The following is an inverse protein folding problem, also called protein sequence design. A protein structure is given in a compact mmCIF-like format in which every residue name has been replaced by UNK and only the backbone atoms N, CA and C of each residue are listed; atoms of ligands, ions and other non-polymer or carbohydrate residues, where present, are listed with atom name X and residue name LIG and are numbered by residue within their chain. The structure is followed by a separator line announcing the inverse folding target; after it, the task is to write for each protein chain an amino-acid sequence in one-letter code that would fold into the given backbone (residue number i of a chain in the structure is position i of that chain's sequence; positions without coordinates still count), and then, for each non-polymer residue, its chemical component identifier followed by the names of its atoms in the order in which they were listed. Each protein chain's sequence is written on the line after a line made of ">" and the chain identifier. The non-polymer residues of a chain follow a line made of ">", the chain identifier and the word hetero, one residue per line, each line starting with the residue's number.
data_IF_681431004582
#
_entry.id   IF_681431004582
#
_cell.length_a   1.000
_cell.length_b   1.000
_cell.length_c   1.000
_cell.angle_alpha   90.00
_cell.angle_beta   90.00
_cell.angle_gamma   90.00
#
_symmetry.space_group_name_H-M   'P 1'
#
loop_
_entity.id
_entity.type
_entity.pdbx_description
1 polymer ?
#
# COMPACT_ATOMS: atom_id res chain seq x y z
N UNK A 1 -12.17 11.44 -12.61
CA UNK A 1 -13.31 11.40 -10.96
C UNK A 1 -13.78 12.47 -10.16
N UNK A 2 -14.53 12.75 -9.96
CA UNK A 2 -14.89 14.03 -9.36
C UNK A 2 -14.84 14.15 -7.73
N UNK A 3 -14.68 14.91 -6.84
CA UNK A 3 -14.54 14.42 -5.53
C UNK A 3 -15.51 13.87 -4.19
N UNK A 4 -16.56 13.96 -4.76
CA UNK A 4 -17.44 12.96 -4.07
C UNK A 4 -17.44 11.44 -4.82
N UNK A 5 -16.69 11.12 -5.90
CA UNK A 5 -17.06 9.51 -6.18
C UNK A 5 -15.90 9.35 -5.43
N UNK A 6 -14.27 10.29 -5.79
CA UNK A 6 -13.45 9.66 -4.60
C UNK A 6 -13.79 9.17 -3.25
N UNK A 7 -14.39 9.29 -2.75
CA UNK A 7 -14.83 10.03 -1.54
C UNK A 7 -15.92 8.79 -0.85
N UNK A 8 -16.50 8.46 -2.01
CA UNK A 8 -17.52 7.33 -1.72
C UNK A 8 -17.01 5.94 -2.30
N UNK A 9 -15.87 5.66 -2.77
CA UNK A 9 -15.00 4.87 -3.11
C UNK A 9 -14.05 4.25 -2.07
N UNK A 10 -13.23 5.85 -1.27
CA UNK A 10 -12.49 5.42 0.22
C UNK A 10 -13.25 4.87 1.26
N UNK A 11 -14.84 5.28 0.76
CA UNK A 11 -15.80 4.84 2.28
C UNK A 11 -15.60 2.72 2.00
N UNK A 12 -16.20 2.92 0.45
CA UNK A 12 -16.70 1.04 -0.29
C UNK A 12 -15.41 0.28 0.67
N UNK A 13 -13.89 0.56 0.54
CA UNK A 13 -12.89 -0.21 0.68
C UNK A 13 -12.80 -0.25 2.22
N UNK A 14 -14.06 0.35 2.90
CA UNK A 14 -13.89 -0.01 4.51
C UNK A 14 -13.50 0.25 5.38
N UNK A 15 -12.67 1.73 4.54
CA UNK A 15 -11.97 2.64 5.91
C UNK A 15 -12.82 3.68 6.18
N UNK A 16 -12.69 4.28 7.13
CA UNK A 16 -13.21 5.36 8.11
C UNK A 16 -12.57 6.65 7.68
N UNK A 17 -13.42 7.50 6.79
CA UNK A 17 -12.83 8.95 6.33
C UNK A 17 -14.14 9.70 6.94
N UNK A 18 -13.84 10.76 7.41
CA UNK A 18 -14.70 11.70 8.92
C UNK A 18 -14.31 12.90 8.08
N UNK A 19 -15.11 13.90 8.45
CA UNK A 19 -14.73 15.17 8.55
C UNK A 19 -14.25 16.02 10.30
N UNK A 20 -13.16 16.34 10.34
CA UNK A 20 -13.02 17.29 11.33
C UNK A 20 -14.15 18.10 11.70
N UNK A 21 -14.67 18.41 12.32
CA UNK A 21 -15.75 19.55 12.83
C UNK A 21 -16.19 19.89 11.22
N UNK A 22 -16.42 21.74 10.85
CA UNK A 22 -16.81 22.47 10.25
C UNK A 22 -15.62 22.51 9.04
N UNK A 23 -14.71 22.97 9.29
CA UNK A 23 -13.22 22.61 8.52
C UNK A 23 -13.40 21.84 7.45
N UNK A 24 -12.66 22.01 6.01
CA UNK A 24 -12.16 21.15 4.93
C UNK A 24 -11.44 19.99 5.40
N UNK A 25 -10.90 19.82 6.50
CA UNK A 25 -9.88 19.19 7.30
C UNK A 25 -10.43 17.84 7.24
N UNK A 26 -10.15 16.78 6.48
CA UNK A 26 -10.63 15.01 6.56
C UNK A 26 -10.00 14.25 7.08
N UNK A 27 -10.32 13.27 7.86
CA UNK A 27 -9.61 12.81 8.73
C UNK A 27 -9.69 10.67 7.98
N UNK A 28 -8.64 9.75 7.56
CA UNK A 28 -8.27 9.03 6.91
C UNK A 28 -8.16 7.83 7.82
N UNK A 29 -8.55 6.86 8.03
CA UNK A 29 -8.13 5.71 9.17
C UNK A 29 -8.91 4.64 8.49
N UNK A 30 -7.48 3.76 7.80
CA UNK A 30 -7.02 2.77 7.10
C UNK A 30 -5.87 1.70 7.02
N UNK A 31 -6.55 0.62 7.15
CA UNK A 31 -5.42 -0.26 7.10
C UNK A 31 -4.34 -0.39 6.05
N UNK A 32 -3.03 -1.28 5.81
CA UNK A 32 -2.22 -0.96 4.65
C UNK A 32 -2.82 -1.84 2.94
N UNK A 33 -3.86 -2.71 3.49
CA UNK A 33 -4.96 -2.98 2.04
C UNK A 33 -5.42 -1.55 1.62
N UNK A 34 -6.40 -1.44 2.62
CA UNK A 34 -7.33 -0.50 2.19
C UNK A 34 -6.66 0.89 1.73
N UNK A 35 -5.40 1.13 2.26
CA UNK A 35 -4.40 2.53 1.76
C UNK A 35 -3.87 2.16 -0.05
N UNK A 36 -3.42 0.59 -0.49
CA UNK A 36 -3.41 0.04 -1.07
C UNK A 36 -3.74 0.67 -2.67
N UNK A 37 -5.24 -0.10 -2.29
CA UNK A 37 -6.50 -0.02 -2.99
C UNK A 37 -6.54 1.75 -3.58
N UNK A 38 -6.69 1.97 -2.43
CA UNK A 38 -7.01 3.71 -2.62
C UNK A 38 -5.83 4.33 -3.60
N UNK A 39 -4.43 4.29 -3.42
CA UNK A 39 -3.91 4.51 -4.34
C UNK A 39 -3.70 4.05 -5.74
N UNK A 40 -4.00 2.98 -5.74
CA UNK A 40 -4.35 2.20 -6.98
C UNK A 40 -5.14 2.43 -7.83
N UNK A 41 -7.12 2.93 -7.33
CA UNK A 41 -7.90 3.68 -7.78
C UNK A 41 -7.41 5.35 -8.40
N UNK A 42 -6.56 6.35 -7.44
CA UNK A 42 -6.45 7.04 -7.88
C UNK A 42 -5.47 7.14 -9.45
N UNK A 43 -4.45 6.17 -8.92
CA UNK A 43 -3.38 5.73 -10.51
C UNK A 43 -4.55 5.24 -11.94
N UNK A 44 -5.06 4.68 -11.54
CA UNK A 44 -6.34 4.19 -12.42
C UNK A 44 -7.18 5.25 -13.12
N UNK A 45 -7.60 6.13 -12.11
CA UNK A 45 -8.52 6.95 -13.20
C UNK A 45 -7.54 8.43 -13.51
N UNK A 46 -6.61 8.30 -13.14
CA UNK A 46 -5.88 9.51 -14.37
C UNK A 46 -5.97 11.28 -13.83
N UNK A 47 -6.45 11.19 -12.92
CA UNK A 47 -6.77 12.65 -12.66
C UNK A 47 -5.90 13.29 -11.68
N UNK A 48 -5.52 14.44 -12.43
CA UNK A 48 -3.47 14.75 -12.06
C UNK A 48 -4.23 15.57 -10.54
N UNK A 49 -5.99 16.04 -10.00
CA UNK A 49 -5.74 16.72 -8.88
C UNK A 49 -5.86 15.94 -7.58
N UNK A 50 -5.38 14.65 -8.05
CA UNK A 50 -5.43 13.63 -6.86
C UNK A 50 -4.08 13.11 -6.40
N UNK A 51 -3.18 12.74 -7.63
CA UNK A 51 -2.05 12.48 -7.36
C UNK A 51 -0.90 12.98 -5.90
N UNK A 52 -1.22 13.95 -5.80
CA UNK A 52 -1.00 14.41 -3.89
C UNK A 52 -1.01 13.59 -3.41
N UNK A 53 -2.76 12.95 -3.01
CA UNK A 53 -3.01 12.30 -1.88
C UNK A 53 -2.73 10.71 -2.28
N UNK A 54 -2.39 10.47 -3.52
CA UNK A 54 -1.70 9.20 -3.84
C UNK A 54 -0.18 9.50 -3.17
N UNK A 55 0.59 10.20 -3.27
CA UNK A 55 2.20 10.38 -2.78
C UNK A 55 2.27 10.33 -1.37
N UNK A 56 0.89 11.13 -0.93
CA UNK A 56 0.82 11.33 0.56
C UNK A 56 0.44 9.99 1.58
N UNK A 57 -0.20 9.23 1.07
CA UNK A 57 -1.07 7.84 1.61
C UNK A 57 0.58 6.80 1.56
N UNK A 58 1.08 6.38 0.47
CA UNK A 58 2.28 6.04 0.08
C UNK A 58 3.48 6.81 0.95
N UNK A 59 3.61 7.78 1.71
CA UNK A 59 4.50 8.44 2.65
C UNK A 59 4.23 7.89 3.76
N UNK A 60 2.83 7.35 4.28
CA UNK A 60 2.26 6.79 5.90
C UNK A 60 2.07 5.40 5.46
N UNK A 61 2.27 4.61 4.30
CA UNK A 61 2.41 3.67 4.65
C UNK A 61 3.67 3.04 5.09
N UNK A 62 4.07 2.54 6.09
CA UNK A 62 4.80 1.93 6.44
C UNK A 62 6.04 0.84 5.51
N UNK A 63 6.91 0.72 5.45
CA UNK A 63 7.36 0.36 4.55
C UNK A 63 7.85 -1.26 5.62
N UNK A 64 7.33 -2.39 4.53
CA UNK A 64 7.57 -3.27 5.11
C UNK A 64 8.60 -4.05 5.87
N UNK A 65 9.14 -4.39 7.11
CA UNK A 65 10.18 -4.64 8.00
C UNK A 65 10.81 -6.25 6.59
N UNK A 66 12.54 -5.97 6.75
CA UNK A 66 13.26 -7.07 6.44
C UNK A 66 12.45 -8.77 7.08
N UNK A 67 12.29 -8.23 8.81
CA UNK A 67 12.49 -9.42 9.18
C UNK A 67 10.71 -10.11 8.93
N UNK A 68 9.48 -9.16 9.15
CA UNK A 68 8.59 -9.42 8.60
C UNK A 68 8.03 -9.90 6.61
N UNK A 69 9.44 -9.58 5.93
CA UNK A 69 9.26 -10.40 4.83
C UNK A 69 9.91 -11.64 4.53
N UNK A 70 11.20 -11.79 5.19
CA UNK A 70 11.77 -12.72 5.96
C UNK A 70 10.86 -13.81 6.28
N UNK A 71 10.21 -13.55 7.33
CA UNK A 71 8.95 -13.99 8.15
C UNK A 71 8.06 -14.92 6.64
N UNK A 72 7.07 -13.79 6.30
CA UNK A 72 6.79 -14.12 4.81
C UNK A 72 7.20 -15.34 4.01
N UNK A 73 8.03 -15.01 3.74
CA UNK A 73 8.73 -15.91 2.67
C UNK A 73 9.22 -17.10 3.32
N UNK A 74 9.75 -17.39 4.66
CA UNK A 74 9.71 -18.57 5.21
C UNK A 74 8.51 -19.53 5.18
N UNK A 75 7.58 -18.74 5.30
CA UNK A 75 6.01 -20.03 5.39
C UNK A 75 5.78 -20.50 4.07
N UNK A 76 6.11 -20.09 3.12
CA UNK A 76 6.18 -20.70 1.84
C UNK A 76 7.75 -20.50 0.83
N UNK A 77 7.85 -21.84 1.36
CA UNK A 77 9.41 -22.44 0.31
C UNK A 77 9.30 -22.46 -0.87
N UNK A 78 9.83 -22.15 -1.64
CA UNK A 78 10.10 -21.82 -2.86
C UNK A 78 9.59 -20.44 -3.18
N UNK A 79 8.87 -19.91 -2.72
CA UNK A 79 8.26 -18.53 -2.86
C UNK A 79 9.20 -17.53 -3.97
N UNK A 80 8.99 -17.00 -5.03
CA UNK A 80 9.74 -16.26 -6.35
C UNK A 80 9.73 -14.95 -5.51
N UNK A 81 10.59 -14.25 -6.18
CA UNK A 81 10.60 -12.75 -5.98
C UNK A 81 9.65 -11.88 -6.66
N UNK A 82 8.74 -12.32 -7.84
CA UNK A 82 7.63 -12.00 -7.98
C UNK A 82 6.16 -11.80 -6.96
N UNK A 83 6.36 -13.15 -6.54
CA UNK A 83 5.21 -13.40 -6.07
C UNK A 83 5.48 -13.17 -4.26
N UNK A 84 6.71 -12.71 -3.82
CA UNK A 84 6.64 -11.72 -2.73
C UNK A 84 6.57 -10.43 -2.98
N UNK A 85 7.04 -9.94 -4.47
CA UNK A 85 6.20 -8.56 -4.50
C UNK A 85 4.70 -8.50 -4.91
N UNK A 86 4.18 -9.43 -4.86
CA UNK A 86 2.59 -9.36 -5.61
C UNK A 86 2.16 -9.48 -3.76
N UNK A 87 2.86 -10.70 -2.81
CA UNK A 87 2.13 -10.19 -1.94
C UNK A 87 2.61 -9.07 -1.18
N UNK A 88 3.62 -8.29 -0.54
CA UNK A 88 4.27 -7.30 -0.06
C UNK A 88 4.39 -6.35 -1.01
N UNK A 89 4.54 -4.91 -0.49
CA UNK A 89 4.78 -3.66 -0.91
C UNK A 89 6.24 -3.41 -1.19
N UNK A 90 6.96 -4.74 -0.68
CA UNK A 90 8.24 -4.64 -0.85
C UNK A 90 8.40 -3.94 -1.98
N UNK A 91 9.79 -3.20 -2.21
CA UNK A 91 10.53 -3.12 -3.44
C UNK A 91 11.35 -4.25 -3.67
N UNK A 92 11.72 -4.02 -5.08
CA UNK A 92 12.73 -5.84 -5.64
C UNK A 92 13.95 -5.55 -5.54
N UNK A 93 14.62 -4.68 -4.49
CA UNK A 93 15.96 -4.81 -3.81
C UNK A 93 15.50 -5.14 -2.40
N UNK A 94 14.07 -5.34 -1.89
CA UNK A 94 14.48 -6.00 -1.08
C UNK A 94 13.66 -8.01 -0.77
N UNK A 95 12.78 -7.46 -1.41
CA UNK A 95 12.76 -8.69 -2.12
C UNK A 95 13.32 -9.46 -2.35
N UNK A 96 14.65 -9.20 -3.13
CA UNK A 96 15.82 -10.16 -3.94
C UNK A 96 16.62 -10.58 -2.44
N UNK A 97 17.20 -9.21 -1.46
CA UNK A 97 17.82 -9.55 -0.84
C UNK A 97 17.44 -10.57 0.40
N UNK A 98 15.79 -10.96 0.70
CA UNK A 98 15.16 -12.03 1.48
C UNK A 98 15.46 -13.12 0.74
N UNK A 99 15.25 -13.03 -0.74
CA UNK A 99 15.11 -14.86 -1.27
C UNK A 99 16.98 -15.02 -1.66
N UNK A 100 17.87 -14.35 -1.26
CA UNK A 100 19.22 -14.43 -1.56
C UNK A 100 19.77 -15.24 -0.20
N UNK A 101 19.13 -14.69 0.51
CA UNK A 101 19.46 -14.67 2.32
C UNK A 101 18.67 -16.59 2.43
N UNK A 102 17.68 -16.49 1.96
CA UNK A 102 16.84 -17.91 2.13
C UNK A 102 17.82 -18.88 1.63
N UNK A 103 18.38 -18.85 0.36
CA UNK A 103 18.84 -19.66 -0.80
C UNK A 103 20.67 -19.53 -0.05
N UNK A 104 21.04 -19.17 0.60
CA UNK A 104 22.39 -19.00 1.34
C UNK A 104 23.25 -18.43 0.09
N UNK A 105 22.63 -17.58 -0.69
CA UNK A 105 23.73 -16.72 -1.68
C UNK A 105 23.90 -14.99 -0.67
N UNK A 106 23.83 -14.50 0.15
CA UNK A 106 24.12 -13.48 0.94
C UNK A 106 25.51 -13.37 1.62
#
# INVERSE_FOLDING_TARGET
>A
MKAYALKAHIRSTGSDLQRIGRSRNWQLKANRQQLREIIDIIHQENEQTWLWLAKLLKSHSEDITHDELLAIARRKPGITVNELLTRTDCTLAQARTVIDELEGLD
#
